data_IF_132663214100
#
_entry.id   IF_132663214100
#
_cell.length_a   1.000
_cell.length_b   1.000
_cell.length_c   1.000
_cell.angle_alpha   90.00
_cell.angle_beta   90.00
_cell.angle_gamma   90.00
#
_symmetry.space_group_name_H-M   'P 1'
#
loop_
_entity.id
_entity.type
_entity.pdbx_description
1 polymer ?
#
# COMPACT_ATOMS: atom_id res chain seq x y z
N UNK A 1 -2.62 -41.98 22.13
CA UNK A 1 -1.53 -41.57 21.91
C UNK A 1 -1.33 -40.93 20.54
N UNK A 2 -1.13 -41.77 19.37
CA UNK A 2 -1.17 -41.09 18.03
C UNK A 2 -1.68 -39.69 17.99
N UNK A 3 -3.19 -39.47 17.83
CA UNK A 3 -4.05 -38.67 17.53
C UNK A 3 -3.59 -37.19 18.32
N UNK A 4 -2.98 -37.22 19.57
CA UNK A 4 -1.90 -35.71 20.11
C UNK A 4 -1.06 -35.53 19.13
N UNK A 5 -0.09 -36.04 19.14
CA UNK A 5 1.11 -35.86 18.01
C UNK A 5 0.73 -35.40 16.69
N UNK A 6 -0.63 -35.89 16.14
CA UNK A 6 -0.94 -35.10 14.94
C UNK A 6 -1.60 -33.65 14.97
N UNK A 7 -2.35 -33.54 15.97
CA UNK A 7 -3.05 -32.21 16.16
C UNK A 7 -1.75 -31.46 16.71
N UNK A 8 -0.59 -32.10 17.59
CA UNK A 8 0.46 -30.80 17.75
C UNK A 8 1.34 -30.73 16.85
N UNK A 9 1.79 -31.18 15.85
CA UNK A 9 2.14 -30.69 14.72
C UNK A 9 1.86 -30.25 13.77
N UNK A 10 0.35 -30.48 13.11
CA UNK A 10 -0.56 -28.86 12.49
C UNK A 10 -0.48 -27.43 13.06
N UNK A 11 -0.60 -27.83 14.49
CA UNK A 11 -0.74 -26.85 14.85
C UNK A 11 0.75 -25.59 15.21
N UNK A 12 1.63 -26.52 15.26
CA UNK A 12 3.27 -25.82 14.61
C UNK A 12 3.64 -25.53 13.76
N UNK A 13 3.01 -26.20 12.18
CA UNK A 13 2.73 -26.30 10.54
C UNK A 13 2.44 -24.47 10.92
N UNK A 14 1.14 -24.31 11.36
CA UNK A 14 0.06 -23.36 11.15
C UNK A 14 1.38 -21.20 11.80
N UNK A 15 1.92 -22.31 13.15
CA UNK A 15 2.49 -21.22 13.80
C UNK A 15 4.04 -20.90 12.66
N UNK A 16 3.98 -21.55 11.88
CA UNK A 16 5.33 -21.43 11.01
C UNK A 16 5.53 -19.86 10.22
N UNK A 17 3.63 -19.87 9.69
CA UNK A 17 3.46 -18.86 8.68
C UNK A 17 3.78 -17.55 9.66
N UNK A 18 4.54 -16.98 10.30
CA UNK A 18 4.51 -15.61 10.71
C UNK A 18 4.91 -14.60 8.99
N UNK A 19 3.58 -13.94 8.87
CA UNK A 19 3.55 -12.66 7.94
C UNK A 19 4.84 -12.04 8.56
N UNK A 20 6.09 -11.52 7.73
CA UNK A 20 7.20 -10.94 7.89
C UNK A 20 6.51 -9.56 7.60
N UNK A 21 7.32 -8.90 8.76
CA UNK A 21 6.07 -7.16 8.88
C UNK A 21 6.50 -6.46 8.16
N UNK A 22 6.63 -6.73 7.08
CA UNK A 22 6.96 -5.88 5.74
C UNK A 22 5.88 -6.26 4.72
N UNK A 23 5.24 -7.48 4.55
CA UNK A 23 4.13 -7.79 3.50
C UNK A 23 2.60 -7.46 3.91
N UNK A 24 2.15 -7.27 5.09
CA UNK A 24 1.01 -6.89 5.63
C UNK A 24 0.51 -5.53 4.80
N UNK A 25 1.70 -4.48 4.28
CA UNK A 25 1.47 -3.50 3.57
C UNK A 25 0.90 -3.02 1.89
N UNK A 26 1.26 -4.75 1.31
CA UNK A 26 0.53 -4.64 0.15
C UNK A 26 -0.70 -5.26 0.15
N UNK A 27 -0.90 -6.16 0.97
CA UNK A 27 -2.19 -7.46 0.95
C UNK A 27 -3.54 -6.78 1.44
N UNK A 28 -3.26 -5.88 2.45
CA UNK A 28 -4.20 -4.76 2.85
C UNK A 28 -4.73 -3.39 2.82
N UNK A 29 -3.57 -3.05 1.57
CA UNK A 29 -3.70 -1.82 1.05
C UNK A 29 -4.84 -1.43 0.34
N UNK A 30 -5.90 -0.94 0.82
CA UNK A 30 -7.16 -1.08 -0.18
C UNK A 30 -6.97 0.15 -1.39
N UNK A 31 -6.14 -0.55 -2.52
CA UNK A 31 -6.11 -0.13 -3.81
C UNK A 31 -7.86 -0.31 -4.30
N UNK A 32 -8.17 1.02 -4.64
CA UNK A 32 -9.54 0.82 -5.63
C UNK A 32 -9.28 -0.32 -6.84
N UNK A 33 -9.86 -1.27 -7.12
CA UNK A 33 -9.72 -2.16 -8.03
C UNK A 33 -9.51 -2.01 -9.61
N UNK A 34 -9.63 -0.56 -10.00
CA UNK A 34 -9.78 -0.69 -11.32
C UNK A 34 -8.52 0.26 -11.87
N UNK A 35 -7.13 0.63 -10.88
CA UNK A 35 -6.05 0.85 -11.08
C UNK A 35 -5.17 -0.03 -12.08
N UNK A 36 -5.17 0.68 -13.06
CA UNK A 36 -4.09 -0.19 -14.17
C UNK A 36 -2.92 0.52 -14.50
N UNK A 37 -1.72 -0.10 -14.51
CA UNK A 37 -0.48 0.77 -15.35
C UNK A 37 0.04 1.67 -13.76
N UNK A 38 -0.19 1.07 -12.53
CA UNK A 38 0.44 1.11 -11.74
C UNK A 38 1.98 1.83 -11.43
N UNK A 39 3.03 2.13 -11.48
CA UNK A 39 4.46 1.85 -10.99
C UNK A 39 5.12 1.32 -9.83
N UNK A 40 5.33 0.15 -9.97
CA UNK A 40 5.33 -1.06 -9.28
C UNK A 40 6.94 -1.38 -8.84
N UNK A 41 8.04 -0.02 -9.43
CA UNK A 41 9.18 -0.42 -9.27
C UNK A 41 10.13 0.30 -8.15
N UNK A 42 11.03 -0.15 -7.50
CA UNK A 42 11.76 0.49 -6.22
C UNK A 42 12.32 1.51 -6.49
N UNK A 43 12.13 2.54 -8.08
CA UNK A 43 13.00 3.62 -8.09
C UNK A 43 12.10 4.39 -7.34
N UNK A 44 12.64 5.83 -7.66
CA UNK A 44 12.26 7.00 -6.46
C UNK A 44 11.03 7.56 -7.25
N UNK A 45 10.92 7.72 -8.24
CA UNK A 45 9.84 7.83 -8.94
C UNK A 45 8.28 6.81 -8.51
N UNK A 46 8.50 5.30 -8.36
CA UNK A 46 7.58 4.77 -8.05
C UNK A 46 7.38 4.65 -6.82
N UNK A 47 8.20 4.98 -5.47
CA UNK A 47 7.85 4.76 -3.95
C UNK A 47 6.89 6.27 -4.23
N UNK A 48 7.60 7.62 -4.53
CA UNK A 48 6.92 8.85 -4.62
C UNK A 48 5.50 8.79 -5.06
N UNK A 49 5.47 7.87 -6.00
CA UNK A 49 3.58 7.57 -7.00
C UNK A 49 2.68 6.62 -5.53
N UNK A 50 3.26 5.48 -5.07
CA UNK A 50 2.89 5.09 -3.91
C UNK A 50 2.55 6.24 -2.80
N UNK A 51 3.22 6.77 -1.94
CA UNK A 51 3.20 7.75 -1.26
C UNK A 51 2.33 8.43 -1.48
N UNK A 52 2.44 9.31 -2.50
CA UNK A 52 1.48 10.13 -2.84
C UNK A 52 -0.40 9.54 -3.35
N UNK A 53 -0.17 9.32 -3.70
CA UNK A 53 -1.74 8.06 -3.20
C UNK A 53 -1.81 7.61 -2.07
N UNK A 54 -1.11 7.04 -1.26
CA UNK A 54 -1.61 6.84 -0.33
C UNK A 54 -1.87 8.05 0.44
N UNK A 55 -1.36 9.20 0.52
CA UNK A 55 -1.87 10.31 0.99
C UNK A 55 -2.89 10.62 1.15
N UNK A 56 -3.48 10.70 -0.53
CA UNK A 56 -4.28 11.25 -1.01
C UNK A 56 -6.07 10.23 -0.60
N UNK A 57 -5.36 9.31 -0.76
CA UNK A 57 -6.33 7.60 -0.23
C UNK A 57 -7.19 7.96 1.06
N UNK A 58 -5.88 8.59 2.21
CA UNK A 58 -6.15 8.90 3.72
C UNK A 58 -7.14 10.36 3.76
N UNK A 59 -6.21 10.95 2.84
CA UNK A 59 -7.48 12.54 2.89
C UNK A 59 -8.64 12.32 2.42
N UNK A 60 -8.94 12.02 1.38
CA UNK A 60 -10.77 11.94 1.01
C UNK A 60 -10.96 10.64 0.62
N UNK A 61 -10.30 9.16 1.00
CA UNK A 61 -11.01 8.23 1.07
C UNK A 61 -12.06 8.02 1.70
N UNK A 62 -12.93 6.93 1.83
CA UNK A 62 -14.04 6.91 2.64
C UNK A 62 -13.34 5.51 3.87
N UNK A 63 -14.41 5.45 4.37
CA UNK A 63 -14.19 4.18 5.22
C UNK A 63 -12.63 3.70 5.70
N UNK A 64 -12.04 2.50 5.33
CA UNK A 64 -10.85 2.12 5.60
C UNK A 64 -10.09 2.41 4.84
N UNK A 65 -9.98 3.19 3.68
CA UNK A 65 -9.25 4.39 2.84
C UNK A 65 -8.21 5.11 3.48
N UNK A 66 -9.65 5.95 4.36
CA UNK A 66 -9.11 7.33 5.28
C UNK A 66 -8.38 6.94 6.34
N UNK A 67 -8.27 5.54 6.68
CA UNK A 67 -7.12 5.55 7.71
C UNK A 67 -5.75 5.17 6.93
N UNK A 68 -5.77 5.32 6.00
CA UNK A 68 -4.42 5.77 5.37
C UNK A 68 -3.58 6.84 6.06
N UNK A 69 -2.28 6.41 6.70
CA UNK A 69 -1.52 7.82 6.76
C UNK A 69 -1.07 8.38 5.85
N UNK A 70 -0.59 10.09 6.43
CA UNK A 70 0.13 10.88 5.38
C UNK A 70 1.09 10.00 4.84
N UNK A 71 1.79 9.55 3.67
CA UNK A 71 3.06 9.60 3.45
C UNK A 71 3.63 11.01 2.58
N UNK A 72 4.71 11.33 2.95
CA UNK A 72 5.46 12.15 2.62
C UNK A 72 6.57 12.38 2.86
N UNK A 73 8.02 11.83 1.99
CA UNK A 73 9.40 12.14 2.84
C UNK A 73 9.91 13.15 2.00
N UNK A 74 9.86 14.24 2.82
CA UNK A 74 10.75 15.52 2.53
C UNK A 74 12.06 15.61 2.55
N UNK A 75 12.78 15.11 2.81
CA UNK A 75 14.42 14.77 3.08
C UNK A 75 14.01 14.10 0.97
N UNK A 76 13.88 13.05 1.00
CA UNK A 76 14.08 12.65 -0.68
C UNK A 76 13.52 13.32 -1.01
N UNK A 77 11.75 14.55 -1.09
CA UNK A 77 11.77 15.31 -2.21
C UNK A 77 12.54 16.19 -2.64
N UNK A 78 13.89 16.66 -1.40
CA UNK A 78 14.61 18.02 -1.61
C UNK A 78 15.92 17.21 -2.64
N UNK A 79 16.43 15.65 -2.00
CA UNK A 79 17.41 15.48 -2.65
C UNK A 79 16.98 14.27 -4.12
N UNK A 80 16.06 14.21 -4.19
CA UNK A 80 15.66 13.59 -5.43
C UNK A 80 14.33 13.79 -5.90
N UNK A 81 14.58 14.58 -7.39
CA UNK A 81 13.27 15.38 -7.84
C UNK A 81 12.12 14.65 -8.34
N UNK A 82 12.95 13.26 -8.91
CA UNK A 82 11.91 11.79 -9.53
C UNK A 82 10.93 11.40 -8.65
N UNK A 83 11.08 11.38 -6.94
CA UNK A 83 10.50 11.76 -5.90
C UNK A 83 8.87 12.55 -6.03
N UNK A 84 9.81 13.42 -5.59
CA UNK A 84 8.65 14.67 -6.37
C UNK A 84 7.24 14.47 -7.11
N UNK A 85 8.05 14.35 -8.63
CA UNK A 85 7.26 13.97 -9.48
C UNK A 85 6.74 12.80 -9.43
N UNK A 86 6.93 12.01 -9.02
CA UNK A 86 6.31 10.42 -8.43
C UNK A 86 5.01 11.14 -7.66
N UNK A 87 5.35 11.58 -6.29
CA UNK A 87 4.52 11.88 -5.43
C UNK A 87 3.26 12.52 -6.07
N UNK A 88 3.78 13.57 -6.88
CA UNK A 88 2.28 14.39 -7.62
C UNK A 88 2.05 13.88 -8.25
N UNK A 89 2.12 12.93 -9.30
CA UNK A 89 1.67 12.22 -9.98
C UNK A 89 0.49 11.02 -9.73
N UNK A 90 0.97 10.22 -8.52
CA UNK A 90 0.30 9.06 -7.90
C UNK A 90 -1.04 10.25 -6.90
N UNK A 91 -0.50 11.63 -6.11
CA UNK A 91 -1.73 12.27 -5.48
C UNK A 91 -2.36 12.19 -7.04
N UNK A 92 -2.53 12.90 -7.59
CA UNK A 92 -3.13 13.28 -8.69
C UNK A 92 -3.95 12.62 -9.55
N UNK A 93 -3.17 11.19 -9.71
CA UNK A 93 -3.78 10.09 -10.32
C UNK A 93 -5.05 9.69 -9.33
N UNK A 94 -4.71 8.91 -8.32
CA UNK A 94 -5.65 8.62 -7.64
C UNK A 94 -6.31 9.97 -7.08
N UNK A 95 -6.67 10.93 -6.96
CA UNK A 95 -7.58 11.65 -6.86
C UNK A 95 -8.35 11.83 -7.92
N UNK A 96 -8.09 11.77 -9.42
CA UNK A 96 -9.59 11.81 -10.50
C UNK A 96 -10.07 10.07 -10.31
N UNK A 97 -9.13 8.82 -10.01
CA UNK A 97 -9.65 7.57 -9.34
C UNK A 97 -10.51 7.60 -8.81
N UNK A 98 -10.43 8.03 -7.96
CA UNK A 98 -11.25 7.81 -6.56
C UNK A 98 -12.58 9.13 -6.76
N UNK A 99 -12.49 9.71 -7.09
CA UNK A 99 -13.30 10.90 -7.78
C UNK A 99 -14.49 10.55 -8.93
N UNK A 100 -14.42 9.21 -9.41
CA UNK A 100 -15.12 8.55 -10.77
C UNK A 100 -15.95 7.99 -9.86
N UNK A 101 -17.24 8.99 -9.72
CA UNK A 101 -18.22 8.54 -9.25
C UNK A 101 -18.66 8.88 -11.11
N UNK A 102 -19.60 8.25 -11.71
CA UNK A 102 -20.51 7.82 -12.76
C UNK A 102 -21.82 8.73 -12.50
N UNK A 103 -21.57 10.20 -12.12
CA UNK A 103 -23.02 10.61 -12.26
C UNK A 103 -24.09 10.18 -13.44
#
# INVERSE_FOLDING_TARGET
MRGFLLILTVVLALSACQPTAGDFGGAFSPHPFQMRNIPSGDDSYSVGWRDGCQTFTGAVGEGLLRTQPFSYDINRALEDSDYYKGWRAGMTYCTYYTDYDPI
#
